data_IF_797791049278
#
_entry.id   IF_797791049278
#
_cell.length_a   1.000
_cell.length_b   1.000
_cell.length_c   1.000
_cell.angle_alpha   90.00
_cell.angle_beta   90.00
_cell.angle_gamma   90.00
#
_symmetry.space_group_name_H-M   'P 1'
#
loop_
_entity.id
_entity.type
_entity.pdbx_description
1 polymer ?
#
# COMPACT_ATOMS: atom_id res chain seq x y z
N UNK A 1 15.01 -16.72 -63.27
CA UNK A 1 14.31 -17.35 -63.83
C UNK A 1 13.23 -18.13 -62.28
N UNK A 2 12.02 -18.09 -62.05
CA UNK A 2 11.03 -17.63 -62.62
C UNK A 2 10.29 -18.10 -61.97
N UNK A 3 9.10 -17.27 -61.29
CA UNK A 3 7.37 -17.56 -60.81
C UNK A 3 7.01 -18.82 -61.01
N UNK A 4 5.82 -18.70 -59.92
CA UNK A 4 4.24 -18.29 -60.21
C UNK A 4 3.93 -18.44 -58.53
N UNK A 5 3.30 -17.84 -58.06
CA UNK A 5 2.38 -17.43 -58.27
C UNK A 5 0.90 -18.05 -58.41
N UNK A 6 -0.14 -17.59 -57.01
CA UNK A 6 -1.68 -17.30 -57.04
C UNK A 6 -2.26 -17.02 -56.07
N UNK A 7 -3.27 -16.35 -56.49
CA UNK A 7 -3.45 -15.14 -55.56
C UNK A 7 -5.27 -15.42 -55.75
N UNK A 8 -6.22 -14.43 -54.79
CA UNK A 8 -7.66 -14.10 -54.70
C UNK A 8 -8.53 -15.14 -54.26
N UNK A 9 -9.79 -14.96 -53.28
CA UNK A 9 -10.53 -13.27 -53.43
C UNK A 9 -11.50 -13.23 -52.42
N UNK A 10 -11.76 -11.80 -51.95
CA UNK A 10 -12.75 -12.20 -51.38
C UNK A 10 -14.21 -11.12 -52.06
N UNK A 11 -15.16 -11.65 -51.38
CA UNK A 11 -16.44 -10.91 -51.60
C UNK A 11 -17.46 -10.57 -50.13
N UNK A 12 -18.28 -9.25 -49.90
CA UNK A 12 -18.18 -8.37 -50.43
C UNK A 12 -19.20 -7.57 -49.59
N UNK A 13 -19.67 -6.68 -50.26
CA UNK A 13 -20.23 -5.53 -49.20
C UNK A 13 -21.98 -5.21 -48.51
N UNK A 14 -21.94 -4.93 -47.90
CA UNK A 14 -23.93 -4.36 -46.97
C UNK A 14 -23.33 -2.94 -46.21
N UNK A 15 -24.12 -2.13 -46.95
CA UNK A 15 -23.76 -0.87 -46.54
C UNK A 15 -25.41 -0.28 -46.11
N UNK A 16 -25.96 0.64 -44.82
CA UNK A 16 -27.14 1.67 -45.20
C UNK A 16 -27.45 1.94 -43.73
N UNK A 17 -26.95 3.27 -43.44
CA UNK A 17 -27.95 3.86 -43.12
C UNK A 17 -29.11 4.56 -42.05
N UNK A 18 -28.95 5.49 -40.62
CA UNK A 18 -29.95 6.31 -40.70
C UNK A 18 -31.25 6.02 -40.07
N UNK A 19 -31.55 6.55 -38.79
CA UNK A 19 -32.95 6.89 -38.62
C UNK A 19 -32.94 7.42 -37.32
N UNK A 20 -33.72 8.94 -37.32
CA UNK A 20 -34.48 9.58 -35.94
C UNK A 20 -35.72 8.85 -35.41
N UNK A 21 -35.93 9.60 -34.55
CA UNK A 21 -37.38 9.56 -34.04
C UNK A 21 -38.58 10.16 -34.68
N UNK A 22 -40.28 10.04 -34.77
CA UNK A 22 -40.36 10.45 -33.58
C UNK A 22 -41.56 10.47 -33.36
N UNK A 23 -42.68 11.01 -32.29
CA UNK A 23 -43.99 11.77 -31.78
C UNK A 23 -44.80 10.11 -31.60
N UNK A 24 -46.15 10.41 -30.16
CA UNK A 24 -46.75 11.36 -29.98
C UNK A 24 -46.98 11.67 -28.67
N UNK A 25 -47.47 12.68 -27.70
CA UNK A 25 -48.28 13.37 -27.27
C UNK A 25 -49.84 12.72 -26.54
N UNK A 26 -50.31 12.72 -25.27
CA UNK A 26 -50.87 13.82 -25.15
C UNK A 26 -51.39 13.71 -22.86
N UNK A 27 -51.13 14.33 -22.30
CA UNK A 27 -52.21 15.37 -21.58
C UNK A 27 -51.80 16.05 -20.71
N UNK A 28 -51.86 17.72 -20.49
CA UNK A 28 -52.31 18.93 -19.73
C UNK A 28 -53.10 18.60 -18.00
N UNK A 29 -51.95 18.69 -17.18
CA UNK A 29 -52.88 19.86 -16.36
C UNK A 29 -52.89 20.46 -14.87
N UNK A 30 -52.97 21.72 -14.53
CA UNK A 30 -52.56 22.23 -13.32
C UNK A 30 -51.95 22.53 -12.28
N UNK A 31 -51.91 24.14 -12.13
CA UNK A 31 -50.71 24.79 -11.83
C UNK A 31 -51.51 25.13 -10.08
N UNK A 32 -50.55 25.57 -9.43
CA UNK A 32 -50.62 26.23 -8.20
C UNK A 32 -49.67 26.24 -6.97
N UNK A 33 -49.01 27.60 -6.62
CA UNK A 33 -48.75 28.43 -5.65
C UNK A 33 -47.69 28.36 -4.47
N UNK A 34 -47.26 29.19 -4.90
CA UNK A 34 -46.11 30.11 -4.02
C UNK A 34 -45.64 29.86 -2.17
N UNK A 35 -44.66 29.65 -2.38
CA UNK A 35 -44.07 30.18 -0.87
C UNK A 35 -42.73 30.79 -0.76
N UNK A 36 -41.73 32.00 -0.80
CA UNK A 36 -40.54 31.94 -0.49
C UNK A 36 -40.07 31.67 1.06
N UNK A 37 -38.88 31.58 1.35
CA UNK A 37 -37.78 32.14 2.06
C UNK A 37 -36.64 31.16 2.34
N UNK A 38 -35.85 32.12 2.27
CA UNK A 38 -33.93 31.37 2.39
C UNK A 38 -34.23 31.82 3.90
N UNK A 39 -33.14 30.40 4.45
CA UNK A 39 -31.93 30.68 5.34
C UNK A 39 -31.40 29.58 5.71
N UNK A 40 -30.32 28.89 5.28
CA UNK A 40 -29.02 29.62 5.62
C UNK A 40 -28.80 29.10 6.88
N UNK A 41 -28.17 27.79 7.32
CA UNK A 41 -27.39 27.09 8.65
C UNK A 41 -26.96 26.00 8.05
N UNK A 42 -25.72 26.08 7.24
CA UNK A 42 -24.96 24.33 7.44
C UNK A 42 -24.19 24.11 8.79
N UNK A 43 -24.81 23.28 9.41
CA UNK A 43 -23.81 22.59 10.48
C UNK A 43 -23.72 21.66 10.69
N UNK A 44 -22.31 21.52 9.34
CA UNK A 44 -21.99 20.06 8.96
C UNK A 44 -21.26 20.06 10.74
N UNK A 45 -21.62 19.56 11.53
CA UNK A 45 -20.58 18.94 12.55
C UNK A 45 -19.75 17.71 12.15
N UNK A 46 -18.61 18.35 11.53
CA UNK A 46 -17.40 17.30 10.71
C UNK A 46 -17.48 16.42 12.62
N UNK A 47 -18.02 15.21 12.63
CA UNK A 47 -17.42 14.22 13.58
C UNK A 47 -16.09 14.27 13.77
N UNK A 48 -15.34 14.97 13.91
CA UNK A 48 -13.85 14.54 14.09
C UNK A 48 -13.70 12.70 14.98
N UNK A 49 -13.67 12.31 13.86
CA UNK A 49 -13.07 10.79 14.24
C UNK A 49 -12.07 11.29 15.30
N UNK A 50 -12.36 11.15 15.97
CA UNK A 50 -11.27 11.43 17.58
C UNK A 50 -10.99 9.57 17.52
N UNK A 51 -10.04 9.34 16.57
CA UNK A 51 -8.87 8.16 17.16
C UNK A 51 -8.56 7.84 18.17
N UNK A 52 -9.03 7.43 19.13
CA UNK A 52 -8.54 7.79 20.46
C UNK A 52 -8.52 5.90 20.70
N UNK A 53 -7.28 5.82 20.34
CA UNK A 53 -6.17 4.52 20.44
C UNK A 53 -7.11 3.91 21.98
N UNK A 54 -7.80 3.84 22.38
CA UNK A 54 -8.25 3.18 23.82
C UNK A 54 -7.28 2.01 23.73
N UNK A 55 -6.78 2.01 24.99
CA UNK A 55 -5.92 1.39 25.87
C UNK A 55 -6.43 -0.31 25.95
N UNK A 56 -7.04 -0.88 24.94
CA UNK A 56 -7.20 -2.39 24.82
C UNK A 56 -7.41 -2.84 23.82
N UNK A 57 -7.39 -1.83 22.88
CA UNK A 57 -7.52 -2.42 20.69
C UNK A 57 -6.42 -3.18 20.68
N UNK A 58 -6.08 -4.86 20.69
CA UNK A 58 -5.41 -5.00 20.31
C UNK A 58 -4.95 -5.34 19.01
N UNK A 59 -3.55 -5.48 18.47
CA UNK A 59 -3.54 -5.37 17.21
C UNK A 59 -4.55 -6.16 15.93
N UNK A 60 -4.87 -5.51 14.98
CA UNK A 60 -6.08 -6.10 14.09
C UNK A 60 -4.94 -6.44 12.32
N UNK A 61 -4.48 -7.47 12.94
CA UNK A 61 -3.39 -8.02 11.96
C UNK A 61 -4.13 -8.97 11.04
N UNK A 62 -3.81 -7.97 9.83
CA UNK A 62 -4.44 -8.57 8.60
C UNK A 62 -5.44 -7.49 7.94
N UNK A 63 -5.80 -6.82 8.85
CA UNK A 63 -6.16 -5.01 8.22
C UNK A 63 -4.62 -4.44 7.44
N UNK A 64 -5.16 -3.39 7.07
CA UNK A 64 -4.09 -1.88 6.83
C UNK A 64 -4.24 -1.19 8.00
N UNK A 65 -3.26 -1.80 9.10
CA UNK A 65 -2.24 -0.93 9.82
C UNK A 65 -1.62 0.29 9.82
N UNK A 66 -1.85 1.09 10.49
CA UNK A 66 -0.54 1.73 10.51
C UNK A 66 -0.03 2.73 11.71
N UNK A 67 1.53 2.13 11.75
CA UNK A 67 2.05 2.79 13.20
C UNK A 67 2.55 4.20 13.37
N UNK A 68 1.63 5.03 14.67
CA UNK A 68 2.19 6.32 14.57
C UNK A 68 3.66 6.42 14.74
N UNK A 69 4.53 7.25 14.08
CA UNK A 69 5.77 7.49 14.37
C UNK A 69 6.10 8.12 15.38
N UNK A 70 5.40 8.96 16.05
CA UNK A 70 5.46 9.92 17.28
C UNK A 70 5.15 9.20 18.50
N UNK A 71 4.22 8.90 18.25
CA UNK A 71 3.17 7.72 19.77
C UNK A 71 3.39 6.14 19.82
N UNK A 72 3.88 5.94 18.59
CA UNK A 72 4.12 4.20 18.44
C UNK A 72 3.12 3.36 18.72
N UNK A 73 1.74 3.79 18.55
CA UNK A 73 0.46 3.44 18.72
C UNK A 73 0.17 2.76 17.19
N UNK A 74 -0.82 2.04 17.39
CA UNK A 74 -1.17 1.55 16.07
C UNK A 74 -2.93 1.97 15.98
N UNK A 75 -2.93 2.24 15.00
CA UNK A 75 -4.24 2.09 14.59
C UNK A 75 -4.74 2.08 12.93
N UNK A 76 -5.71 1.43 12.64
CA UNK A 76 -6.53 0.97 11.36
C UNK A 76 -6.20 2.22 10.52
N UNK A 77 -6.12 2.22 8.80
CA UNK A 77 -6.73 3.60 8.13
C UNK A 77 -7.71 4.01 8.04
N UNK A 78 -8.76 2.83 8.19
CA UNK A 78 -10.01 3.11 8.14
C UNK A 78 -10.63 4.31 9.06
N UNK A 79 -9.89 4.35 10.49
CA UNK A 79 -10.29 5.01 11.28
C UNK A 79 -9.90 6.42 11.43
N UNK A 80 -9.06 7.01 10.11
CA UNK A 80 -8.83 8.04 9.81
C UNK A 80 -9.52 8.32 7.97
N UNK A 81 -10.31 7.24 7.50
CA UNK A 81 -10.81 7.36 6.31
C UNK A 81 -9.68 7.33 5.16
N UNK A 82 -8.33 7.16 5.61
CA UNK A 82 -7.54 6.69 4.53
C UNK A 82 -7.76 5.84 3.47
N UNK A 83 -7.52 6.35 1.99
CA UNK A 83 -7.65 5.44 0.89
C UNK A 83 -6.71 4.33 0.95
N UNK A 84 -7.24 3.05 1.37
CA UNK A 84 -6.41 1.91 1.22
C UNK A 84 -6.52 0.75 0.07
N UNK A 85 -7.04 1.25 -1.33
CA UNK A 85 -6.85 0.69 -2.17
C UNK A 85 -5.79 0.01 -3.26
N UNK A 86 -4.78 1.02 -2.67
CA UNK A 86 -3.09 0.76 -2.89
C UNK A 86 -2.15 0.58 -1.54
N UNK A 87 -2.61 0.03 -0.22
CA UNK A 87 -2.17 -0.53 0.75
C UNK A 87 -2.51 -1.75 0.79
N UNK A 88 -1.33 -2.22 1.38
CA UNK A 88 -1.29 -3.58 2.10
C UNK A 88 -1.35 -3.62 3.45
N UNK A 89 -1.75 -4.60 4.23
CA UNK A 89 -1.42 -5.09 5.68
C UNK A 89 0.01 -5.58 5.95
N UNK A 90 0.73 -5.41 6.83
CA UNK A 90 2.15 -5.43 6.79
C UNK A 90 3.35 -4.74 6.65
N UNK A 91 2.69 -4.04 5.31
CA UNK A 91 3.60 -2.42 4.55
C UNK A 91 4.50 -1.79 5.83
N UNK A 92 5.73 -1.28 5.50
CA UNK A 92 6.94 -1.47 6.37
C UNK A 92 7.20 0.25 5.96
N UNK A 93 7.17 0.79 4.20
CA UNK A 93 7.46 1.59 3.49
C UNK A 93 6.51 2.89 3.39
N UNK A 94 6.37 3.52 4.74
CA UNK A 94 6.03 4.88 5.10
C UNK A 94 6.17 5.54 6.39
N UNK A 95 5.70 6.67 6.24
CA UNK A 95 5.66 7.74 7.59
C UNK A 95 4.40 7.62 8.08
N UNK A 96 3.38 7.64 8.80
CA UNK A 96 2.50 8.10 9.50
C UNK A 96 2.40 8.72 10.63
N UNK A 97 2.02 9.73 10.79
CA UNK A 97 1.45 10.44 12.46
C UNK A 97 -0.38 10.58 12.23
N UNK A 98 -0.51 9.87 13.69
CA UNK A 98 -2.44 9.95 14.05
C UNK A 98 -2.77 11.93 13.67
N UNK A 99 -3.62 11.99 13.90
CA UNK A 99 -3.94 13.47 14.14
C UNK A 99 -3.80 14.18 15.35
N UNK A 100 -4.07 13.14 16.46
CA UNK A 100 -3.37 13.71 17.92
C UNK A 100 -2.13 14.33 17.69
N UNK A 101 -1.29 13.59 17.13
CA UNK A 101 -0.10 13.71 17.16
C UNK A 101 0.47 14.76 16.03
N UNK A 102 0.08 15.39 15.13
CA UNK A 102 0.57 16.28 13.80
C UNK A 102 -0.15 17.10 14.23
N UNK A 103 0.39 18.50 14.18
CA UNK A 103 0.66 19.66 15.08
C UNK A 103 -0.57 20.34 13.69
N UNK A 104 -0.70 20.04 12.91
CA UNK A 104 -2.63 20.44 11.99
C UNK A 104 -3.94 20.30 12.85
N UNK A 105 -3.49 18.71 13.36
CA UNK A 105 -4.52 18.03 13.86
C UNK A 105 -5.30 17.05 13.20
N UNK A 106 -5.01 17.02 11.52
CA UNK A 106 -4.74 16.25 10.35
C UNK A 106 -4.16 14.69 10.77
N UNK A 107 -4.74 14.27 10.19
CA UNK A 107 -3.65 12.70 9.64
C UNK A 107 -2.86 13.28 8.54
N UNK A 108 -1.15 12.64 8.65
CA UNK A 108 -0.29 12.34 7.83
C UNK A 108 -0.10 10.84 7.13
N UNK A 109 -0.22 11.06 6.28
CA UNK A 109 0.04 9.85 5.42
C UNK A 109 1.11 9.66 4.33
N UNK A 110 2.43 9.50 4.25
CA UNK A 110 3.33 9.26 3.18
C UNK A 110 3.98 7.77 3.08
N UNK A 111 3.23 7.25 1.57
CA UNK A 111 4.15 6.30 1.04
C UNK A 111 5.35 6.63 0.64
N UNK A 112 6.26 5.42 0.99
CA UNK A 112 7.51 5.24 0.72
C UNK A 112 7.28 4.51 -0.61
N UNK A 113 8.93 4.63 -1.85
CA UNK A 113 8.76 3.45 -2.26
C UNK A 113 9.42 2.29 -1.50
N UNK A 114 9.20 1.04 -1.60
CA UNK A 114 9.36 -0.44 -1.22
C UNK A 114 11.19 -0.49 -1.66
N UNK A 115 11.86 -0.93 -1.07
CA UNK A 115 12.98 -1.59 -1.74
C UNK A 115 12.64 -3.30 -1.74
N UNK A 116 13.40 -3.86 -2.15
CA UNK A 116 13.23 -5.42 -2.13
C UNK A 116 13.38 -6.36 -0.89
N UNK A 117 14.10 -5.99 -0.04
CA UNK A 117 13.37 -6.21 1.56
C UNK A 117 12.76 -6.31 1.95
N UNK A 118 12.07 -4.58 1.86
CA UNK A 118 10.56 -4.39 2.29
C UNK A 118 9.48 -4.81 1.30
N UNK A 119 9.58 -5.47 0.13
CA UNK A 119 8.84 -6.42 -0.69
C UNK A 119 8.75 -7.28 -0.08
N UNK A 120 9.84 -8.18 0.27
CA UNK A 120 10.05 -9.84 0.63
C UNK A 120 9.49 -9.61 1.41
N UNK A 121 9.64 -8.46 2.53
CA UNK A 121 8.95 -8.80 4.16
C UNK A 121 7.36 -8.51 4.01
N UNK A 122 6.81 -7.74 3.25
CA UNK A 122 5.47 -7.83 3.59
C UNK A 122 5.16 -8.98 2.76
N UNK A 123 5.59 -9.42 1.17
CA UNK A 123 5.01 -10.76 0.62
C UNK A 123 4.98 -11.60 1.80
N UNK A 124 6.22 -11.97 2.82
CA UNK A 124 5.85 -13.21 3.64
C UNK A 124 5.19 -13.00 4.71
N UNK A 125 5.17 -11.92 5.12
CA UNK A 125 4.39 -11.60 6.25
C UNK A 125 2.46 -11.57 5.74
N UNK A 126 2.44 -11.37 4.80
CA UNK A 126 0.15 -11.34 3.82
C UNK A 126 0.40 -12.92 4.09
N UNK A 127 1.36 -13.53 3.17
CA UNK A 127 1.60 -15.12 2.92
C UNK A 127 1.24 -16.03 4.30
N UNK A 128 1.73 -15.42 5.28
CA UNK A 128 1.88 -15.87 6.61
C UNK A 128 0.63 -16.00 7.32
N UNK A 129 0.23 -14.30 7.69
CA UNK A 129 -1.33 -14.41 8.01
C UNK A 129 -1.85 -15.03 7.72
N UNK A 130 -2.14 -15.06 6.00
CA UNK A 130 -3.37 -15.91 5.29
C UNK A 130 -2.97 -17.51 5.31
N UNK A 131 -2.39 -17.83 5.25
CA UNK A 131 -1.53 -19.25 5.67
C UNK A 131 -2.41 -19.76 7.12
N UNK A 132 -2.29 -19.07 8.20
CA UNK A 132 -2.38 -18.95 9.36
C UNK A 132 -3.70 -18.72 9.44
N UNK A 133 -5.04 -17.84 8.89
CA UNK A 133 -6.02 -18.02 8.62
C UNK A 133 -7.30 -18.94 8.10
N UNK A 134 -6.43 -19.47 7.23
CA UNK A 134 -7.17 -20.20 6.01
C UNK A 134 -7.00 -21.74 5.77
N UNK A 135 -6.09 -22.17 6.20
CA UNK A 135 -5.20 -23.27 5.89
C UNK A 135 -5.42 -24.10 7.03
N UNK A 136 -5.94 -25.61 6.93
CA UNK A 136 -5.84 -26.48 7.96
C UNK A 136 -4.81 -26.69 8.36
N UNK A 137 -3.45 -26.53 7.67
CA UNK A 137 -2.23 -26.97 8.18
C UNK A 137 -1.18 -25.75 7.66
N UNK A 138 -1.34 -24.64 8.77
CA UNK A 138 -0.41 -23.56 8.30
C UNK A 138 0.99 -24.10 8.03
N UNK A 139 1.50 -23.12 6.93
CA UNK A 139 2.80 -22.90 6.66
C UNK A 139 3.31 -21.78 6.64
N UNK A 140 5.02 -21.68 7.07
CA UNK A 140 5.76 -20.53 7.47
C UNK A 140 6.74 -20.26 6.80
N UNK A 141 6.86 -21.62 5.35
CA UNK A 141 8.02 -21.39 4.35
C UNK A 141 7.49 -21.65 3.32
N UNK A 142 7.34 -20.43 2.44
CA UNK A 142 6.40 -20.11 1.25
C UNK A 142 7.59 -20.32 -0.11
N UNK A 143 7.44 -20.73 -1.50
CA UNK A 143 8.30 -21.19 -2.33
C UNK A 143 8.59 -19.94 -3.23
N UNK A 144 9.95 -19.18 -3.51
CA UNK A 144 9.99 -18.07 -4.31
C UNK A 144 9.32 -17.87 -5.34
N UNK A 145 9.02 -19.24 -6.32
CA UNK A 145 8.70 -19.26 -7.78
C UNK A 145 6.76 -19.54 -7.60
N UNK A 146 6.76 -20.45 -6.85
CA UNK A 146 5.27 -20.28 -6.42
C UNK A 146 4.66 -19.57 -5.80
N UNK A 147 4.87 -18.52 -4.94
CA UNK A 147 4.28 -17.89 -3.75
C UNK A 147 4.55 -16.38 -3.92
N UNK A 148 6.46 -16.46 -3.57
CA UNK A 148 6.49 -15.16 -3.24
C UNK A 148 6.35 -14.03 -4.72
N UNK A 149 7.43 -14.57 -5.81
CA UNK A 149 6.89 -13.63 -6.88
C UNK A 149 5.42 -13.44 -7.13
N UNK A 150 4.89 -14.34 -7.37
CA UNK A 150 3.51 -14.61 -7.90
C UNK A 150 2.51 -13.11 -6.49
N UNK A 151 2.99 -13.49 -5.32
CA UNK A 151 2.60 -12.11 -4.89
C UNK A 151 3.22 -10.82 -4.55
N UNK A 152 4.33 -10.48 -5.56
CA UNK A 152 4.39 -9.36 -5.50
C UNK A 152 4.42 -8.70 -6.46
N UNK A 153 4.06 -9.39 -7.85
CA UNK A 153 3.63 -9.55 -8.96
C UNK A 153 2.02 -8.91 -9.17
N UNK A 154 1.15 -9.45 -8.43
CA UNK A 154 -0.32 -8.97 -7.90
C UNK A 154 -0.65 -7.92 -7.61
N UNK A 155 0.12 -7.75 -6.43
CA UNK A 155 0.28 -6.59 -5.78
C UNK A 155 1.49 -5.19 -5.61
N UNK A 156 1.88 -5.30 -7.19
CA UNK A 156 3.07 -4.39 -7.37
C UNK A 156 2.72 -2.78 -6.97
N UNK A 157 1.24 -2.10 -7.30
CA UNK A 157 1.09 -1.25 -7.50
C UNK A 157 1.21 -0.90 -5.63
N UNK A 158 0.83 -1.85 -5.28
CA UNK A 158 0.76 -0.93 -3.46
C UNK A 158 2.02 -1.35 -3.03
N UNK A 159 2.94 -2.17 -3.46
CA UNK A 159 4.43 -1.57 -3.10
C UNK A 159 5.40 -0.75 -3.74
N UNK A 160 4.98 -0.67 -4.55
CA UNK A 160 5.50 0.53 -5.52
C UNK A 160 4.94 1.45 -6.36
N UNK A 161 5.38 2.61 -6.31
CA UNK A 161 4.88 4.10 -7.11
C UNK A 161 5.25 4.04 -8.58
N UNK A 162 6.52 3.26 -8.62
CA UNK A 162 7.37 2.97 -9.96
C UNK A 162 6.21 2.24 -10.84
N UNK A 163 6.43 2.75 -12.48
CA UNK A 163 5.90 2.49 -13.34
C UNK A 163 6.53 0.70 -13.61
N UNK A 164 6.03 -0.37 -13.74
CA UNK A 164 6.36 -1.24 -14.22
C UNK A 164 7.08 -1.65 -15.55
N UNK A 165 8.40 -1.97 -15.03
CA UNK A 165 9.83 -2.28 -16.47
C UNK A 165 9.40 -3.15 -17.32
N UNK A 166 9.28 -3.29 -18.19
CA UNK A 166 8.52 -4.54 -19.29
C UNK A 166 9.72 -5.91 -19.12
N UNK A 167 11.20 -5.59 -18.33
CA UNK A 167 11.84 -6.68 -18.78
C UNK A 167 11.73 -6.73 -17.02
N UNK A 168 11.30 -7.06 -16.12
CA UNK A 168 11.95 -8.04 -14.51
C UNK A 168 12.69 -7.96 -14.43
N UNK A 169 13.29 -7.29 -13.61
CA UNK A 169 14.78 -8.05 -12.75
C UNK A 169 14.96 -8.50 -11.28
N UNK A 170 13.51 -7.81 -10.59
CA UNK A 170 13.57 -8.05 -9.31
C UNK A 170 13.75 -9.63 -9.43
N UNK A 171 13.12 -10.56 -9.78
CA UNK A 171 13.10 -11.72 -9.30
C UNK A 171 14.19 -12.98 -9.07
N UNK A 172 15.31 -12.10 -9.98
CA UNK A 172 16.58 -12.54 -9.83
C UNK A 172 17.40 -12.44 -8.68
N UNK A 173 16.85 -11.30 -8.09
CA UNK A 173 17.25 -10.61 -6.87
C UNK A 173 17.18 -11.09 -5.80
N UNK A 174 16.22 -11.68 -5.28
CA UNK A 174 15.29 -12.06 -4.45
C UNK A 174 16.35 -13.24 -3.58
N UNK A 175 16.36 -14.33 -3.70
CA UNK A 175 17.64 -15.01 -3.42
C UNK A 175 18.52 -14.28 -2.56
N UNK A 176 19.33 -13.75 -3.21
CA UNK A 176 20.69 -13.01 -2.63
C UNK A 176 19.93 -11.91 -1.53
N UNK A 177 18.79 -11.41 -1.40
CA UNK A 177 18.60 -10.01 -0.35
C UNK A 177 17.78 -11.04 0.58
N UNK A 178 17.02 -11.72 0.20
CA UNK A 178 16.73 -12.50 1.63
C UNK A 178 17.87 -13.45 2.26
N UNK A 179 18.70 -13.97 1.19
CA UNK A 179 19.45 -14.61 2.01
C UNK A 179 21.02 -14.03 2.41
N UNK A 180 21.19 -11.97 2.76
CA UNK A 180 21.78 -11.61 3.31
C UNK A 180 21.14 -11.26 4.61
N UNK A 181 19.74 -11.18 4.28
CA UNK A 181 19.34 -10.50 5.60
C UNK A 181 18.62 -11.50 6.95
N UNK A 182 19.40 -12.55 7.14
CA UNK A 182 19.35 -13.90 7.91
C UNK A 182 18.95 -13.18 9.58
N UNK A 183 19.05 -12.04 9.76
CA UNK A 183 18.26 -11.77 11.11
C UNK A 183 16.86 -11.33 11.11
N UNK A 184 16.04 -10.97 9.00
CA UNK A 184 15.03 -10.99 9.18
C UNK A 184 14.15 -12.50 8.52
N UNK A 185 15.45 -13.08 7.70
CA UNK A 185 14.38 -13.98 6.43
C UNK A 185 14.88 -15.56 7.92
N UNK A 186 14.11 -16.50 7.35
CA UNK A 186 15.05 -18.16 6.78
C UNK A 186 14.91 -18.18 5.63
N UNK A 187 15.82 -19.19 5.38
CA UNK A 187 16.05 -19.52 3.94
C UNK A 187 16.59 -21.34 3.80
N UNK A 188 15.27 -21.80 3.07
CA UNK A 188 15.54 -23.30 2.95
C UNK A 188 16.03 -23.23 1.50
N UNK A 189 17.38 -23.60 1.26
CA UNK A 189 17.69 -24.18 -0.39
C UNK A 189 17.25 -25.62 -0.68
N UNK A 190 16.97 -26.16 0.20
CA UNK A 190 16.90 -28.03 -0.39
C UNK A 190 15.59 -28.61 0.52
N UNK A 191 14.70 -29.41 0.34
CA UNK A 191 13.98 -30.27 1.68
C UNK A 191 15.18 -30.58 2.50
N UNK A 192 14.53 -30.71 3.36
CA UNK A 192 15.46 -31.62 4.54
C UNK A 192 15.86 -33.05 4.33
N UNK A 193 16.67 -33.95 4.36
CA UNK A 193 17.18 -35.19 4.13
C UNK A 193 16.16 -36.18 4.99
N UNK A 194 15.21 -37.05 3.58
CA UNK A 194 14.07 -37.59 4.05
C UNK A 194 12.50 -36.85 3.95
N UNK A 195 13.04 -35.61 3.47
CA UNK A 195 11.33 -35.13 3.63
C UNK A 195 11.02 -35.37 2.26
N UNK A 196 9.39 -35.34 2.01
CA UNK A 196 8.73 -36.09 0.85
C UNK A 196 8.38 -34.50 0.00
N UNK A 197 8.85 -33.32 0.33
CA UNK A 197 8.22 -32.33 -0.07
C UNK A 197 9.47 -32.13 -1.65
N UNK A 198 8.42 -31.86 -2.52
CA UNK A 198 9.12 -31.61 -4.09
C UNK A 198 10.68 -30.51 -3.90
N UNK A 199 11.20 -31.11 -4.85
CA UNK A 199 12.49 -30.18 -5.02
C UNK A 199 12.43 -29.28 -5.76
N UNK A 200 11.06 -29.13 -6.73
CA UNK A 200 10.97 -27.92 -7.72
C UNK A 200 10.21 -26.60 -6.59
N UNK A 201 10.14 -26.72 -5.69
CA UNK A 201 9.36 -26.28 -4.58
C UNK A 201 10.55 -25.17 -3.94
N UNK A 202 11.57 -25.44 -4.15
CA UNK A 202 12.90 -24.95 -3.32
C UNK A 202 13.74 -23.57 -4.83
N UNK A 203 13.94 -22.77 -3.99
CA UNK A 203 13.85 -22.46 -2.59
C UNK A 203 12.56 -22.18 -1.87
N UNK A 204 12.80 -22.21 -0.48
CA UNK A 204 11.38 -21.82 0.50
C UNK A 204 12.56 -20.65 0.98
N UNK A 205 11.56 -19.33 1.40
CA UNK A 205 11.64 -18.54 2.35
C UNK A 205 10.56 -18.63 3.82
N UNK A 206 11.02 -17.82 4.76
CA UNK A 206 10.11 -17.63 5.83
C UNK A 206 10.44 -16.52 6.81
N UNK A 207 9.82 -15.79 7.52
CA UNK A 207 10.06 -14.98 8.59
C UNK A 207 10.80 -15.63 9.70
N UNK A 208 12.23 -14.89 9.94
CA UNK A 208 12.44 -15.45 11.79
C UNK A 208 11.56 -15.56 12.59
N UNK A 209 10.87 -13.59 12.54
CA UNK A 209 10.14 -13.44 13.45
C UNK A 209 8.61 -14.19 12.86
N UNK A 210 7.74 -14.85 13.79
CA UNK A 210 6.94 -15.50 13.56
C UNK A 210 5.64 -14.63 14.73
N UNK A 211 5.85 -13.77 14.95
CA UNK A 211 4.76 -12.59 15.86
C UNK A 211 4.91 -11.53 14.48
N UNK A 212 3.81 -11.22 13.46
CA UNK A 212 3.55 -10.64 12.84
C UNK A 212 3.59 -9.09 12.99
N UNK A 213 2.93 -8.70 14.87
CA UNK A 213 2.84 -7.88 15.69
C UNK A 213 3.70 -7.00 15.44
N UNK A 214 4.95 -7.42 15.35
CA UNK A 214 5.92 -6.57 15.21
C UNK A 214 6.66 -6.26 14.12
N UNK A 215 6.38 -6.46 13.20
CA UNK A 215 6.23 -5.64 12.02
C UNK A 215 5.89 -4.48 11.72
N UNK A 216 6.54 -3.63 11.64
CA UNK A 216 6.38 -2.02 11.40
C UNK A 216 7.69 -1.44 10.87
N UNK A 217 7.22 -0.32 10.88
CA UNK A 217 8.29 1.09 10.36
C UNK A 217 9.60 0.64 11.08
N UNK A 218 10.30 1.03 10.56
CA UNK A 218 12.11 1.03 11.70
C UNK A 218 12.13 2.75 11.71
N UNK A 219 10.83 3.65 12.55
CA UNK A 219 11.12 4.84 12.78
C UNK A 219 12.48 4.58 14.00
N UNK A 220 13.79 4.97 13.62
CA UNK A 220 14.96 4.99 14.00
C UNK A 220 14.21 6.85 15.39
N UNK A 221 14.40 6.11 16.52
CA UNK A 221 13.55 6.93 17.66
C UNK A 221 14.67 8.46 17.36
N UNK A 222 14.09 8.98 16.30
CA UNK A 222 14.29 10.69 16.91
C UNK A 222 13.88 10.88 17.88
N UNK A 223 13.99 10.75 19.31
CA UNK A 223 13.83 11.74 20.04
C UNK A 223 15.14 12.49 20.08
N UNK A 224 15.72 12.99 19.31
CA UNK A 224 16.14 14.41 19.07
C UNK A 224 15.79 15.78 19.13
N UNK A 225 15.46 16.10 20.67
CA UNK A 225 15.39 17.87 20.14
C UNK A 225 14.06 18.45 20.72
N UNK A 226 13.33 18.24 21.03
CA UNK A 226 12.15 19.31 21.31
C UNK A 226 12.86 19.25 22.72
N UNK A 227 14.15 19.97 23.12
CA UNK A 227 14.69 20.41 24.11
C UNK A 227 14.42 22.10 24.33
N UNK A 228 13.39 22.79 24.90
CA UNK A 228 13.08 23.66 25.39
C UNK A 228 14.25 24.75 25.72
N UNK A 229 14.42 25.62 24.44
CA UNK A 229 15.87 26.51 25.22
C UNK A 229 15.31 27.02 26.56
N UNK A 230 16.64 26.84 26.90
CA UNK A 230 16.95 27.47 28.69
C UNK A 230 17.30 28.60 28.36
N UNK A 231 16.88 29.55 29.21
CA UNK A 231 17.57 31.05 29.30
C UNK A 231 19.26 30.93 29.68
N UNK A 232 20.18 31.66 28.79
CA UNK A 232 21.35 31.12 29.03
C UNK A 232 22.13 31.96 28.41
N UNK A 233 22.53 33.15 28.46
CA UNK A 233 24.62 33.41 28.28
C UNK A 233 24.58 33.91 26.77
N UNK A 234 24.94 35.20 26.74
CA UNK A 234 25.30 36.27 25.71
C UNK A 234 26.64 35.60 25.09
N UNK A 235 26.67 36.52 23.65
CA UNK A 235 27.91 36.56 22.43
C UNK A 235 28.01 35.22 21.99
N UNK A 236 27.74 35.36 20.55
CA UNK A 236 28.40 36.36 19.41
C UNK A 236 29.41 36.15 18.97
N UNK A 237 29.28 35.41 17.48
CA UNK A 237 29.85 35.77 16.25
C UNK A 237 29.27 35.71 15.38
N UNK A 238 29.56 36.05 14.15
CA UNK A 238 28.76 36.40 12.84
C UNK A 238 29.39 35.33 11.87
N UNK A 239 28.60 34.20 11.77
CA UNK A 239 29.53 34.01 9.83
C UNK A 239 27.67 33.43 9.44
N UNK A 240 28.44 33.97 7.98
CA UNK A 240 27.23 34.27 6.90
C UNK A 240 27.09 32.86 6.43
N UNK A 241 25.98 32.51 5.79
CA UNK A 241 25.59 31.77 4.72
C UNK A 241 24.70 32.52 3.66
N UNK A 242 24.80 31.98 2.26
CA UNK A 242 24.18 32.56 1.20
C UNK A 242 22.37 31.83 0.90
N UNK A 243 21.49 32.64 1.56
CA UNK A 243 20.65 32.45 0.58
C UNK A 243 20.52 32.14 -0.32
N UNK A 244 19.67 30.46 -0.99
CA UNK A 244 19.12 30.21 -2.38
C UNK A 244 18.18 30.34 -2.29
N UNK A 245 17.35 32.00 -3.32
CA UNK A 245 16.18 31.70 -3.39
C UNK A 245 15.97 31.24 -4.99
N UNK A 246 15.08 30.00 -4.64
CA UNK A 246 14.73 29.88 -6.05
C UNK A 246 12.95 30.25 -6.66
N UNK A 247 13.10 30.85 -7.98
CA UNK A 247 11.52 31.68 -8.56
C UNK A 247 10.85 30.32 -9.03
#
# INVERSE_FOLDING_TARGET
>A
AGATAATEQEPGAGDSTFGELPTSMDTESSNGKEGMEAAGEGSEAADALTGSGDEESGRQLGEVELQCALCTKWFTADTFCIETATCLPFMTNYVFHCNVCHHSGNTYFLRKQANLKEMCLTALANLTWRSRAQEEHPKTMFSKDKDIIPFIDKYWECMTTRQRPGKLTWPNNIVKTMSKERDVFLVKEHPDPGSKDPEEEYPKFGLLDQDLGNIGPSYDTQRQTTGTPTTGGLNGENINQPQIILE
#
